data_IF_973803314210
#
_entry.id   IF_973803314210
#
_cell.length_a   1.000
_cell.length_b   1.000
_cell.length_c   1.000
_cell.angle_alpha   90.00
_cell.angle_beta   90.00
_cell.angle_gamma   90.00
#
_symmetry.space_group_name_H-M   'P 1'
#
loop_
_entity.id
_entity.type
_entity.pdbx_description
1 polymer ?
#
# COMPACT_ATOMS: atom_id res chain seq x y z
N UNK A 1 -21.93 -87.39 37.10
CA UNK A 1 -21.86 -87.10 35.32
C UNK A 1 -22.33 -85.03 35.99
N UNK A 2 -21.34 -84.81 35.20
CA UNK A 2 -21.54 -83.33 35.02
C UNK A 2 -21.57 -82.74 33.50
N UNK A 3 -22.44 -82.47 33.04
CA UNK A 3 -22.57 -81.45 31.91
C UNK A 3 -22.09 -80.07 32.21
N UNK A 4 -20.91 -79.87 31.30
CA UNK A 4 -20.28 -79.03 31.57
C UNK A 4 -20.67 -77.98 30.33
N UNK A 5 -21.10 -76.98 30.28
CA UNK A 5 -21.94 -76.08 28.68
C UNK A 5 -20.79 -75.47 28.79
N UNK A 6 -20.28 -75.13 27.81
CA UNK A 6 -19.03 -74.52 26.88
C UNK A 6 -20.03 -73.11 26.64
N UNK A 7 -19.79 -71.87 26.99
CA UNK A 7 -20.45 -70.34 26.15
C UNK A 7 -19.40 -69.77 25.85
N UNK A 8 -19.88 -69.88 23.87
CA UNK A 8 -18.73 -69.46 23.02
C UNK A 8 -19.14 -67.86 23.16
N UNK A 9 -18.04 -66.96 23.21
CA UNK A 9 -18.79 -65.27 23.57
C UNK A 9 -18.05 -64.97 22.37
N UNK A 10 -18.94 -64.51 21.10
CA UNK A 10 -18.55 -63.88 19.64
C UNK A 10 -17.88 -62.21 19.87
N UNK A 11 -16.99 -62.24 19.98
CA UNK A 11 -16.45 -60.44 20.48
C UNK A 11 -16.73 -59.84 18.63
N UNK A 12 -17.28 -59.02 18.29
CA UNK A 12 -17.74 -58.34 17.68
C UNK A 12 -16.87 -57.22 17.39
N UNK A 13 -15.60 -57.32 16.71
CA UNK A 13 -15.32 -55.99 17.20
C UNK A 13 -15.67 -55.10 15.39
N UNK A 14 -16.34 -53.70 16.15
CA UNK A 14 -16.79 -52.76 15.08
C UNK A 14 -15.75 -52.01 15.34
N UNK A 15 -15.42 -52.10 14.12
CA UNK A 15 -14.16 -50.84 13.20
C UNK A 15 -15.21 -49.76 13.28
N UNK A 16 -15.07 -48.61 13.98
CA UNK A 16 -15.15 -47.55 13.93
C UNK A 16 -14.03 -46.67 12.82
N UNK A 17 -14.42 -46.66 11.67
CA UNK A 17 -13.20 -45.95 10.41
C UNK A 17 -13.73 -44.48 10.63
N UNK A 18 -12.64 -43.78 11.65
CA UNK A 18 -12.87 -42.18 11.92
C UNK A 18 -12.52 -42.00 10.25
N UNK A 19 -13.38 -41.57 9.19
CA UNK A 19 -12.78 -40.95 8.35
C UNK A 19 -12.36 -39.77 8.36
N UNK A 20 -11.44 -39.19 8.75
CA UNK A 20 -10.92 -37.73 9.34
C UNK A 20 -10.73 -37.11 7.51
N UNK A 21 -12.30 -36.68 7.54
CA UNK A 21 -12.32 -36.14 5.89
C UNK A 21 -11.48 -34.32 6.54
N UNK A 22 -9.95 -34.36 6.31
CA UNK A 22 -9.09 -33.02 6.50
C UNK A 22 -9.75 -32.44 5.01
N UNK A 23 -10.33 -31.05 5.57
CA UNK A 23 -11.36 -30.06 4.52
C UNK A 23 -9.52 -29.17 4.69
N UNK A 24 -9.01 -29.71 3.86
CA UNK A 24 -7.70 -28.61 3.23
C UNK A 24 -8.41 -27.64 2.53
N UNK A 25 -9.47 -26.63 3.04
CA UNK A 25 -9.17 -25.02 2.01
C UNK A 25 -8.28 -24.76 2.16
N UNK A 26 -7.60 -25.32 1.57
CA UNK A 26 -6.67 -24.10 0.46
C UNK A 26 -7.15 -22.87 0.28
N UNK A 27 -7.06 -21.50 0.96
CA UNK A 27 -7.25 -20.45 1.01
C UNK A 27 -7.57 -20.57 -0.54
N UNK A 28 -8.42 -19.92 -0.69
CA UNK A 28 -8.73 -19.69 -2.39
C UNK A 28 -7.75 -18.25 -2.81
N UNK A 29 -7.30 -18.62 -3.70
CA UNK A 29 -6.38 -17.00 -4.43
C UNK A 29 -7.13 -16.25 -4.65
N UNK A 30 -7.01 -15.10 -3.72
CA UNK A 30 -7.52 -13.63 -4.04
C UNK A 30 -6.73 -12.66 -4.31
N UNK A 31 -7.18 -11.62 -5.09
CA UNK A 31 -6.09 -10.37 -4.98
C UNK A 31 -6.68 -9.19 -4.29
N UNK A 32 -5.62 -8.72 -3.93
CA UNK A 32 -6.11 -7.22 -2.90
C UNK A 32 -6.22 -6.03 -4.10
N UNK A 33 -7.59 -5.22 -4.27
CA UNK A 33 -7.52 -4.35 -5.07
C UNK A 33 -7.04 -3.38 -4.22
N UNK A 34 -6.07 -1.95 -4.75
CA UNK A 34 -5.53 -0.99 -3.87
C UNK A 34 -5.71 -0.08 -5.07
N UNK A 35 -6.49 1.20 -4.58
CA UNK A 35 -6.85 2.00 -5.14
C UNK A 35 -5.90 3.26 -5.12
N UNK A 36 -4.76 3.45 -5.79
CA UNK A 36 -3.85 4.40 -5.90
C UNK A 36 -4.36 5.86 -5.79
N UNK A 37 -3.90 6.40 -4.57
CA UNK A 37 -4.31 7.78 -4.15
C UNK A 37 -5.79 7.83 -3.94
N UNK A 38 -6.70 6.76 -3.69
CA UNK A 38 -7.85 6.72 -4.00
C UNK A 38 -8.07 5.62 -5.47
N UNK A 39 -8.39 6.91 -6.20
CA UNK A 39 -9.09 7.00 -7.84
C UNK A 39 -8.09 7.45 -8.79
N UNK A 40 -7.08 7.75 -8.98
CA UNK A 40 -6.42 8.97 -9.04
C UNK A 40 -6.82 8.71 -11.16
N UNK A 41 -6.59 7.73 -11.51
CA UNK A 41 -6.90 7.58 -12.95
C UNK A 41 -8.75 8.53 -13.15
N UNK A 42 -9.88 8.23 -12.46
CA UNK A 42 -11.20 8.89 -12.63
C UNK A 42 -11.48 9.94 -11.72
N UNK A 43 -10.79 10.43 -10.39
CA UNK A 43 -11.10 11.20 -9.57
C UNK A 43 -9.70 12.32 -9.07
N UNK A 44 -9.51 13.41 -8.63
CA UNK A 44 -8.82 13.87 -7.83
C UNK A 44 -7.91 13.25 -6.77
N UNK A 45 -6.75 12.89 -6.79
CA UNK A 45 -5.71 11.78 -5.97
C UNK A 45 -6.03 12.66 -4.53
N UNK A 46 -5.85 11.79 -3.57
CA UNK A 46 -5.72 11.97 -2.26
C UNK A 46 -6.88 12.80 -2.06
N UNK A 47 -7.55 12.74 -2.22
CA UNK A 47 -8.95 13.52 -2.01
C UNK A 47 -10.14 12.71 -1.67
N UNK A 48 -11.14 13.30 -0.36
CA UNK A 48 -12.57 12.43 -0.05
C UNK A 48 -12.86 12.27 -1.04
N UNK A 49 -13.70 12.75 -2.04
CA UNK A 49 -14.21 12.63 -3.37
C UNK A 49 -13.65 11.06 -4.43
N UNK A 50 -12.48 11.15 -4.25
CA UNK A 50 -11.38 10.36 -4.98
C UNK A 50 -11.40 9.01 -4.23
N UNK A 51 -11.51 8.98 -2.95
CA UNK A 51 -11.51 7.95 -2.08
C UNK A 51 -12.71 7.17 -1.59
N UNK A 52 -13.97 8.30 -1.84
CA UNK A 52 -15.29 7.78 -2.05
C UNK A 52 -15.53 7.29 -3.25
N UNK A 53 -14.67 7.30 -4.26
CA UNK A 53 -15.40 6.65 -5.64
C UNK A 53 -14.31 5.54 -5.90
N UNK A 54 -13.34 5.47 -5.40
CA UNK A 54 -12.29 4.37 -4.63
C UNK A 54 -13.31 3.04 -4.06
N UNK A 55 -14.07 3.34 -3.02
CA UNK A 55 -14.79 2.33 -2.29
C UNK A 55 -16.26 2.17 -3.12
N UNK A 56 -16.55 3.24 -3.56
CA UNK A 56 -17.87 2.59 -4.83
C UNK A 56 -17.45 1.65 -5.52
N UNK A 57 -16.24 1.92 -6.09
CA UNK A 57 -15.70 0.96 -7.50
C UNK A 57 -15.72 -0.58 -6.27
N UNK A 58 -15.90 -0.80 -5.19
CA UNK A 58 -15.28 -2.00 -4.45
C UNK A 58 -14.07 -2.22 -4.48
N UNK A 59 -12.94 -1.26 -4.18
CA UNK A 59 -11.30 -1.66 -3.78
C UNK A 59 -11.88 -2.08 -2.37
N UNK A 60 -10.57 -2.77 -2.39
CA UNK A 60 -10.46 -3.73 -0.39
C UNK A 60 -9.38 -2.78 0.42
N UNK A 61 -8.64 -1.81 -0.13
CA UNK A 61 -7.66 -1.43 -0.22
C UNK A 61 -7.67 0.05 -0.54
N UNK A 62 -7.82 1.30 -0.07
CA UNK A 62 -7.44 2.75 -0.16
C UNK A 62 -5.61 2.91 0.25
N UNK A 63 -4.99 3.32 -1.22
CA UNK A 63 -3.78 3.47 -1.04
C UNK A 63 -3.49 5.28 -0.97
N UNK A 64 -2.87 5.60 0.04
CA UNK A 64 -2.45 6.96 -0.13
C UNK A 64 -1.20 7.47 0.79
N UNK A 65 -1.03 8.90 0.53
CA UNK A 65 0.45 9.75 0.95
C UNK A 65 -0.11 9.99 1.79
N UNK A 66 0.79 10.38 3.28
CA UNK A 66 0.99 11.37 4.25
C UNK A 66 1.94 12.19 4.81
N UNK A 67 1.30 13.65 5.09
CA UNK A 67 2.64 14.65 4.88
C UNK A 67 2.05 14.72 6.32
N UNK A 68 2.68 15.78 7.14
CA UNK A 68 2.27 16.37 8.47
C UNK A 68 2.71 17.46 8.55
N UNK A 69 1.80 18.43 8.90
CA UNK A 69 1.93 20.04 8.70
C UNK A 69 2.46 20.50 9.98
N UNK A 70 3.07 22.07 10.12
CA UNK A 70 3.60 22.62 10.38
C UNK A 70 2.97 22.53 12.24
N UNK A 71 1.52 22.28 12.20
CA UNK A 71 0.89 22.27 13.82
C UNK A 71 0.59 20.85 14.13
N UNK A 72 1.79 19.49 13.61
CA UNK A 72 1.53 18.72 13.38
C UNK A 72 0.38 17.70 13.29
N UNK A 73 -0.18 17.76 12.52
CA UNK A 73 -1.17 17.11 11.81
C UNK A 73 -1.12 16.71 10.57
N UNK A 74 -1.07 15.17 10.92
CA UNK A 74 -1.23 13.85 9.71
C UNK A 74 -2.08 14.59 8.36
N UNK A 75 -2.14 14.70 7.03
CA UNK A 75 -2.74 15.26 6.07
C UNK A 75 -2.21 14.45 5.02
N UNK A 76 -3.20 14.27 3.76
CA UNK A 76 -3.22 13.41 2.93
C UNK A 76 -2.91 13.82 1.88
N UNK A 77 -1.36 13.86 1.07
CA UNK A 77 -1.00 14.46 0.12
C UNK A 77 0.54 13.79 -0.16
N UNK A 78 0.78 13.17 -1.83
CA UNK A 78 1.73 13.13 -2.16
C UNK A 78 3.38 13.56 -2.01
N UNK A 79 3.13 14.87 -2.49
CA UNK A 79 4.51 15.68 -2.29
C UNK A 79 4.93 15.75 -1.14
N UNK A 80 6.41 16.75 -0.55
CA UNK A 80 6.34 17.23 0.39
C UNK A 80 6.57 18.75 0.82
N UNK A 81 5.47 19.25 -0.56
CA UNK A 81 5.44 20.51 -0.69
C UNK A 81 4.07 20.55 -1.48
N UNK A 82 3.34 21.95 -1.45
CA UNK A 82 2.01 21.89 -2.62
C UNK A 82 2.74 22.14 -3.68
N UNK A 83 1.97 21.02 -4.27
CA UNK A 83 2.35 21.10 -5.85
C UNK A 83 1.15 21.74 -7.11
N UNK A 84 1.90 22.77 -7.86
CA UNK A 84 1.12 23.75 -8.78
C UNK A 84 0.34 23.02 -9.70
N UNK A 85 1.06 21.92 -10.18
CA UNK A 85 0.02 21.10 -11.38
C UNK A 85 -1.13 20.48 -10.78
N UNK A 86 -1.24 20.28 -9.50
CA UNK A 86 -2.46 19.37 -8.76
C UNK A 86 -3.32 20.70 -7.96
N UNK A 87 -3.16 21.77 -7.48
CA UNK A 87 -3.63 22.90 -6.45
C UNK A 87 -3.42 23.96 -6.91
N UNK A 88 -4.44 24.65 -6.77
CA UNK A 88 -4.57 26.32 -6.71
C UNK A 88 -4.66 27.05 -5.19
N UNK A 89 -4.14 28.19 -5.70
CA UNK A 89 -4.94 28.88 -4.58
C UNK A 89 -6.85 29.19 -4.38
N UNK A 90 -6.79 29.44 -2.85
CA UNK A 90 -8.71 29.78 -2.90
C UNK A 90 -9.11 30.57 -3.98
N UNK A 91 -7.95 31.54 -4.31
CA UNK A 91 -8.73 32.59 -5.57
C UNK A 91 -8.53 31.90 -6.61
N UNK A 92 -8.13 30.75 -7.02
CA UNK A 92 -7.98 29.88 -8.06
C UNK A 92 -6.95 30.29 -9.05
N UNK A 93 -5.96 31.46 -8.15
CA UNK A 93 -4.69 31.55 -8.66
C UNK A 93 -3.44 30.40 -9.12
N UNK A 94 -2.54 30.35 -9.92
CA UNK A 94 -1.22 29.20 -9.97
C UNK A 94 -1.15 29.41 -8.10
N UNK A 95 -0.24 28.78 -7.79
CA UNK A 95 0.69 28.30 -6.68
C UNK A 95 1.92 29.36 -7.23
N UNK A 96 2.04 29.97 -5.71
CA UNK A 96 3.50 30.66 -6.34
C UNK A 96 4.55 29.64 -5.55
N UNK A 97 5.40 29.69 -6.79
CA UNK A 97 6.60 28.04 -6.41
C UNK A 97 7.96 29.32 -6.21
N UNK A 98 9.07 28.07 -5.65
CA UNK A 98 10.52 29.11 -5.80
C UNK A 98 10.96 28.77 -7.24
N UNK A 99 12.62 29.06 -7.25
CA UNK A 99 13.03 29.18 -8.06
C UNK A 99 13.49 27.84 -8.67
N UNK A 100 12.84 26.36 -8.22
CA UNK A 100 12.91 25.54 -9.02
C UNK A 100 11.44 24.92 -9.31
N UNK A 101 10.47 25.50 -8.79
CA UNK A 101 9.24 25.61 -9.17
C UNK A 101 8.32 24.86 -8.36
N UNK A 102 9.10 24.35 -6.92
CA UNK A 102 8.36 23.95 -5.97
C UNK A 102 7.51 24.74 -5.04
N UNK A 103 6.26 24.35 -4.81
CA UNK A 103 5.29 25.19 -3.84
C UNK A 103 5.61 25.32 -2.53
N UNK A 104 5.19 25.73 -1.43
CA UNK A 104 5.55 25.46 -0.10
C UNK A 104 5.51 24.45 0.39
N UNK A 105 6.69 24.20 1.33
CA UNK A 105 6.52 22.75 1.87
C UNK A 105 5.26 22.68 3.14
N UNK A 106 4.76 21.64 3.34
CA UNK A 106 3.82 21.19 3.72
C UNK A 106 4.12 21.30 5.42
N UNK A 107 5.35 20.71 5.66
CA UNK A 107 5.88 21.16 7.53
C UNK A 107 6.02 22.39 7.70
N UNK A 108 5.88 23.81 6.81
CA UNK A 108 5.72 24.82 7.23
C UNK A 108 4.59 25.60 7.06
N UNK A 109 3.39 24.86 6.84
CA UNK A 109 2.29 25.20 6.66
C UNK A 109 1.79 24.85 7.95
N UNK A 110 0.16 25.56 8.44
CA UNK A 110 -0.51 25.47 9.77
C UNK A 110 -1.92 24.50 8.91
N UNK A 111 -2.51 23.79 9.27
CA UNK A 111 -3.58 23.16 8.98
C UNK A 111 -4.94 23.98 8.25
N UNK A 112 -4.77 25.45 8.79
CA UNK A 112 -6.01 26.30 8.31
C UNK A 112 -4.94 26.66 6.89
N UNK A 113 -3.96 26.93 6.53
CA UNK A 113 -3.26 27.25 5.60
C UNK A 113 -3.26 26.73 4.05
N UNK A 114 -2.94 24.89 4.97
CA UNK A 114 -3.16 23.71 4.50
C UNK A 114 -4.73 23.86 3.25
N UNK A 115 -5.55 23.78 3.87
CA UNK A 115 -6.91 23.90 3.83
C UNK A 115 -7.94 24.75 2.90
N UNK A 116 -6.96 25.77 2.55
CA UNK A 116 -7.10 27.18 1.39
C UNK A 116 -6.71 26.20 0.25
N UNK A 117 -5.77 25.61 -0.07
CA UNK A 117 -5.53 25.03 -1.67
C UNK A 117 -6.85 24.62 -1.92
N UNK A 118 -7.28 24.73 -3.63
CA UNK A 118 -8.04 23.95 -4.23
C UNK A 118 -7.21 22.67 -5.17
N UNK A 119 -7.35 21.26 -4.43
CA UNK A 119 -6.66 20.62 -5.15
C UNK A 119 -7.47 19.55 -5.78
N UNK A 120 -8.80 19.86 -6.53
CA UNK A 120 -9.97 19.02 -7.23
C UNK A 120 -10.15 19.45 -8.37
N UNK A 121 -9.77 20.74 -8.94
CA UNK A 121 -10.10 21.65 -10.12
C UNK A 121 -9.26 21.38 -11.55
N UNK A 122 -7.65 20.68 -10.94
CA UNK A 122 -6.46 20.55 -11.98
C UNK A 122 -6.85 19.47 -11.94
N UNK A 123 -6.17 18.80 -13.55
CA UNK A 123 -5.55 17.49 -13.87
C UNK A 123 -4.58 17.77 -14.09
N UNK A 124 -3.47 16.95 -13.52
CA UNK A 124 -1.96 17.19 -13.65
C UNK A 124 -1.65 16.85 -15.19
N UNK A 125 -2.13 15.44 -15.68
CA UNK A 125 -1.77 14.92 -16.87
C UNK A 125 -3.12 14.92 -17.87
N UNK A 126 -3.30 15.42 -18.78
CA UNK A 126 -3.92 14.86 -19.52
C UNK A 126 -3.98 13.73 -20.12
N UNK A 127 -2.45 13.29 -20.93
CA UNK A 127 -2.34 12.44 -21.64
C UNK A 127 -2.28 10.91 -20.59
N UNK A 128 -1.81 10.73 -19.08
CA UNK A 128 -2.00 9.88 -18.27
C UNK A 128 -3.29 9.49 -18.15
N UNK A 129 -4.12 11.09 -17.42
CA UNK A 129 -5.26 10.56 -16.94
C UNK A 129 -6.63 11.32 -18.17
N UNK A 130 -7.12 10.57 -19.08
CA UNK A 130 -8.02 11.74 -19.65
C UNK A 130 -9.09 11.84 -19.21
N UNK A 131 -9.67 12.83 -19.58
CA UNK A 131 -11.27 13.16 -19.44
C UNK A 131 -12.24 13.03 -20.33
N UNK A 132 -13.10 12.27 -20.57
CA UNK A 132 -13.74 11.27 -19.48
C UNK A 132 -12.74 10.25 -19.89
N UNK A 133 -12.00 9.18 -18.69
CA UNK A 133 -13.06 8.68 -17.49
C UNK A 133 -13.27 9.80 -16.51
N UNK A 134 -12.21 10.55 -16.23
CA UNK A 134 -11.44 11.27 -14.92
C UNK A 134 -12.18 12.39 -15.04
N UNK A 135 -12.96 12.76 -13.64
CA UNK A 135 -14.02 13.80 -13.17
C UNK A 135 -12.76 14.55 -12.42
N UNK A 136 -13.05 16.02 -12.40
CA UNK A 136 -12.28 17.44 -11.93
C UNK A 136 -13.93 17.41 -10.85
N UNK A 137 -13.18 18.35 -9.57
CA UNK A 137 -14.27 18.24 -8.56
C UNK A 137 -13.62 19.49 -8.21
N UNK A 138 -14.36 20.65 -8.62
CA UNK A 138 -13.39 21.81 -8.15
C UNK A 138 -13.82 22.24 -6.12
N UNK A 139 -12.99 22.86 -5.83
CA UNK A 139 -13.10 23.22 -4.48
C UNK A 139 -12.26 22.16 -3.13
N UNK A 140 -12.05 20.98 -3.82
CA UNK A 140 -11.77 19.95 -3.05
C UNK A 140 -10.55 20.29 -2.47
N UNK A 141 -10.35 19.94 -1.02
CA UNK A 141 -9.06 20.36 -0.15
C UNK A 141 -8.51 19.10 0.34
N UNK A 142 -7.23 19.43 -0.01
CA UNK A 142 -6.23 18.34 1.33
C UNK A 142 -7.05 18.11 2.60
N UNK A 143 -7.30 16.32 2.21
CA UNK A 143 -7.90 16.00 3.29
C UNK A 143 -6.67 15.56 4.83
N UNK A 144 -7.03 15.90 6.08
CA UNK A 144 -6.65 15.33 6.75
C UNK A 144 -6.88 13.51 6.85
N UNK A 145 -5.74 12.65 7.79
CA UNK A 145 -6.10 11.60 7.98
C UNK A 145 -7.54 10.70 8.75
N UNK A 146 -7.43 11.87 9.90
CA UNK A 146 -8.65 12.17 10.59
C UNK A 146 -10.31 11.94 9.78
N UNK A 147 -10.01 13.01 9.28
CA UNK A 147 -11.30 12.99 7.95
C UNK A 147 -11.42 11.95 6.94
N UNK A 148 -10.20 11.22 6.67
CA UNK A 148 -10.53 9.82 5.77
C UNK A 148 -11.16 8.50 6.86
N UNK A 149 -10.28 8.54 8.22
CA UNK A 149 -11.08 7.55 9.16
C UNK A 149 -12.60 7.76 9.49
N UNK A 150 -13.43 9.53 9.45
CA UNK A 150 -14.60 9.58 9.48
C UNK A 150 -15.50 9.25 8.27
N UNK A 151 -14.52 9.06 7.19
CA UNK A 151 -16.02 8.64 5.98
C UNK A 151 -15.71 7.41 5.85
N UNK A 152 -14.43 6.82 6.22
CA UNK A 152 -14.80 5.41 6.35
C UNK A 152 -15.88 4.72 7.63
N UNK A 153 -16.22 5.54 8.12
CA UNK A 153 -17.11 5.31 9.26
C UNK A 153 -18.78 5.28 8.49
N UNK A 154 -18.44 5.77 7.33
CA UNK A 154 -19.78 5.70 6.64
C UNK A 154 -20.08 4.77 6.01
N UNK A 155 -19.14 3.82 5.84
CA UNK A 155 -19.13 2.55 5.30
C UNK A 155 -19.10 1.31 6.28
N UNK A 156 -19.60 1.15 7.59
CA UNK A 156 -19.47 0.05 8.69
C UNK A 156 -19.37 -1.21 8.22
N UNK A 157 -20.21 -1.67 7.37
CA UNK A 157 -20.33 -2.95 6.46
C UNK A 157 -19.20 -3.25 5.77
N UNK A 158 -17.89 -2.63 5.48
CA UNK A 158 -17.09 -2.96 4.23
C UNK A 158 -16.03 -2.69 5.38
N UNK A 159 -15.16 -3.75 5.49
CA UNK A 159 -13.96 -3.89 6.48
C UNK A 159 -12.48 -3.35 5.01
N UNK A 160 -12.66 -1.96 4.81
CA UNK A 160 -11.64 -1.23 4.02
C UNK A 160 -10.33 -1.09 4.50
N UNK A 161 -9.20 -1.60 3.79
CA UNK A 161 -7.97 -1.48 4.44
C UNK A 161 -7.70 0.00 3.99
N UNK A 162 -6.64 0.49 4.66
CA UNK A 162 -5.81 1.62 4.26
C UNK A 162 -4.07 1.11 4.06
N UNK A 163 -3.59 1.52 3.27
CA UNK A 163 -2.11 1.32 2.41
C UNK A 163 -1.55 2.78 2.97
N UNK A 164 -0.80 3.01 3.56
CA UNK A 164 -0.20 4.86 3.89
C UNK A 164 1.24 4.89 4.08
N UNK A 165 1.08 5.53 3.06
CA UNK A 165 2.58 5.53 2.85
C UNK A 165 3.48 6.86 3.77
N UNK A 166 4.22 6.94 4.18
CA UNK A 166 4.98 8.06 5.33
C UNK A 166 5.98 8.38 3.96
N UNK A 167 5.83 9.94 3.20
CA UNK A 167 6.61 10.45 2.67
C UNK A 167 7.85 11.23 3.22
N UNK A 168 8.91 10.23 3.74
CA UNK A 168 10.10 11.22 4.15
C UNK A 168 11.06 10.68 3.04
N UNK A 169 12.11 11.45 3.53
CA UNK A 169 13.35 11.63 2.54
C UNK A 169 14.70 11.52 3.13
N UNK A 170 15.37 10.95 3.16
CA UNK A 170 16.94 9.82 4.19
C UNK A 170 17.83 11.20 3.72
N UNK A 171 17.35 11.89 2.27
CA UNK A 171 19.33 13.11 1.59
C UNK A 171 18.01 14.37 1.96
N UNK A 172 17.05 14.65 2.13
CA UNK A 172 16.56 16.23 2.38
C UNK A 172 16.12 16.28 3.27
N UNK A 173 16.00 16.90 3.89
CA UNK A 173 15.05 17.67 5.79
C UNK A 173 13.32 18.34 5.61
N UNK A 174 12.87 17.78 4.27
CA UNK A 174 12.01 18.52 3.35
C UNK A 174 10.85 18.15 4.36
N UNK A 175 10.75 16.98 5.59
CA UNK A 175 9.87 16.50 6.55
C UNK A 175 10.56 16.39 7.99
N UNK A 176 9.46 16.68 8.82
CA UNK A 176 9.87 15.91 9.84
C UNK A 176 11.16 15.00 10.16
N UNK A 177 11.75 14.88 11.35
CA UNK A 177 12.58 13.67 11.63
C UNK A 177 11.19 12.44 11.91
N UNK A 178 11.88 11.50 11.23
CA UNK A 178 10.90 10.35 11.38
C UNK A 178 10.26 9.47 12.57
N UNK A 179 10.90 9.31 13.48
CA UNK A 179 10.43 9.49 14.94
C UNK A 179 8.82 10.38 15.35
N UNK A 180 9.10 11.81 15.12
CA UNK A 180 8.21 13.03 15.07
C UNK A 180 6.83 12.92 13.76
N UNK A 181 7.53 12.37 12.56
CA UNK A 181 6.34 11.98 11.62
C UNK A 181 5.63 10.71 11.89
N UNK A 182 6.29 9.71 12.52
CA UNK A 182 5.85 8.31 12.75
C UNK A 182 4.60 8.30 13.74
N UNK A 183 4.92 9.09 14.79
CA UNK A 183 4.29 9.26 16.21
C UNK A 183 3.09 10.09 15.87
N UNK A 184 2.88 11.20 15.03
CA UNK A 184 1.89 11.75 14.57
C UNK A 184 0.91 11.34 13.85
N UNK A 185 1.75 10.07 13.32
CA UNK A 185 0.09 8.74 12.46
C UNK A 185 0.06 7.89 12.93
N UNK A 186 0.82 7.54 13.77
CA UNK A 186 0.43 6.04 14.50
C UNK A 186 -0.81 6.55 15.78
N UNK A 187 -0.63 7.72 16.45
CA UNK A 187 -1.64 8.60 17.52
C UNK A 187 -2.76 8.84 16.55
N UNK A 188 -2.83 8.76 15.26
CA UNK A 188 -4.51 8.90 14.59
C UNK A 188 -5.20 7.97 14.19
N UNK A 189 -3.96 6.83 13.92
CA UNK A 189 -4.37 5.87 13.60
C UNK A 189 -4.71 4.87 15.19
N UNK A 190 -4.40 4.98 16.25
CA UNK A 190 -5.07 4.19 17.65
C UNK A 190 -6.56 4.77 18.22
N UNK A 191 -6.28 6.37 17.57
CA UNK A 191 -7.86 6.83 18.60
C UNK A 191 -8.55 6.82 17.22
N UNK A 192 -8.37 6.52 16.27
CA UNK A 192 -9.59 5.93 15.47
C UNK A 192 -9.38 4.14 15.48
N UNK A 193 -8.42 3.54 16.85
CA UNK A 193 -8.60 2.07 16.62
C UNK A 193 -8.50 0.87 14.81
N UNK A 194 -7.75 1.14 14.52
CA UNK A 194 -7.74 1.18 13.07
C UNK A 194 -6.29 0.39 12.63
N UNK A 195 -5.78 -0.40 13.37
CA UNK A 195 -4.22 -0.30 13.64
C UNK A 195 -4.42 -2.15 12.92
N UNK A 196 -5.97 -2.42 13.54
CA UNK A 196 -6.03 -3.98 12.55
C UNK A 196 -6.46 -3.98 11.11
N UNK A 197 -6.92 -2.84 10.37
CA UNK A 197 -6.67 -2.24 8.96
C UNK A 197 -6.16 -1.35 8.30
N UNK A 198 -5.00 -1.25 9.23
CA UNK A 198 -3.55 -0.27 8.08
C UNK A 198 -2.72 -1.30 8.20
N UNK A 199 -1.85 -1.00 6.76
CA UNK A 199 -0.64 -1.47 6.50
C UNK A 199 -0.10 -0.03 6.53
N UNK A 200 1.41 0.16 6.94
CA UNK A 200 2.45 1.48 6.45
C UNK A 200 3.20 0.71 5.11
N UNK A 201 3.58 1.95 4.30
CA UNK A 201 4.35 1.88 3.74
C UNK A 201 5.05 3.10 3.28
N UNK A 202 6.66 2.59 3.08
CA UNK A 202 7.43 3.61 2.63
C UNK A 202 8.86 3.06 1.97
N UNK A 203 9.43 4.39 0.98
CA UNK A 203 10.72 4.19 0.52
C UNK A 203 11.70 4.23 1.18
N UNK A 204 11.36 5.43 2.75
CA UNK A 204 12.16 5.43 3.69
C UNK A 204 12.16 4.18 4.78
N UNK A 205 13.26 2.78 4.60
CA UNK A 205 12.98 1.62 5.24
C UNK A 205 13.38 2.23 6.70
N UNK A 206 14.08 2.95 7.24
CA UNK A 206 14.52 3.10 9.00
C UNK A 206 13.28 3.58 9.14
N UNK A 207 12.33 4.25 8.80
CA UNK A 207 10.65 4.58 9.80
C UNK A 207 9.95 3.85 9.93
N UNK A 208 10.05 2.51 8.80
CA UNK A 208 9.20 1.04 8.97
C UNK A 208 9.64 0.68 10.32
N UNK A 209 11.22 0.66 10.35
CA UNK A 209 12.13 -0.72 11.48
C UNK A 209 11.90 0.61 12.79
N UNK A 210 11.76 1.51 12.90
CA UNK A 210 11.00 2.79 14.14
C UNK A 210 9.39 2.27 14.26
N UNK A 211 8.83 1.99 13.44
CA UNK A 211 7.14 1.92 13.62
C UNK A 211 7.19 0.33 14.11
N UNK A 212 8.27 -0.52 13.66
CA UNK A 212 7.88 -1.97 14.20
C UNK A 212 8.56 -1.73 15.38
N UNK A 213 9.10 -1.16 15.72
CA UNK A 213 9.73 -0.91 17.41
C UNK A 213 9.03 -0.49 18.40
N UNK A 214 8.29 0.44 17.86
CA UNK A 214 6.54 0.76 18.46
C UNK A 214 5.11 0.35 18.54
N UNK A 215 4.73 -0.24 17.75
CA UNK A 215 4.05 -0.90 16.98
C UNK A 215 4.07 -2.07 16.54
N UNK A 216 4.04 -3.05 16.48
CA UNK A 216 4.79 -4.48 16.12
C UNK A 216 3.04 -5.53 15.24
N UNK A 217 2.01 -4.65 15.70
CA UNK A 217 0.85 -5.41 15.26
C UNK A 217 0.86 -4.66 13.58
N UNK A 218 1.14 -3.44 13.12
CA UNK A 218 0.72 -2.82 12.09
C UNK A 218 1.59 -3.46 10.86
N UNK A 219 1.58 -4.07 9.92
CA UNK A 219 1.60 -4.66 8.41
C UNK A 219 2.64 -3.45 8.00
N UNK A 220 3.82 -4.25 7.62
CA UNK A 220 5.03 -3.31 6.79
C UNK A 220 5.02 -3.43 5.95
N UNK A 221 5.11 -2.26 4.48
CA UNK A 221 5.46 -2.37 3.57
C UNK A 221 6.72 -1.66 3.10
N UNK A 222 7.63 -2.40 2.32
CA UNK A 222 9.09 -1.94 1.86
C UNK A 222 8.60 -1.13 0.50
N UNK A 223 8.44 -0.33 0.58
CA UNK A 223 8.37 0.82 -1.01
C UNK A 223 9.87 -0.13 -1.87
N UNK A 224 10.21 -0.40 -2.93
CA UNK A 224 11.50 -0.36 -3.74
C UNK A 224 10.84 -0.01 -5.26
N UNK A 225 11.67 1.17 -5.92
CA UNK A 225 11.97 1.54 -7.13
C UNK A 225 13.51 1.80 -7.25
N UNK A 226 13.91 1.47 -8.58
CA UNK A 226 15.48 1.55 -9.25
C UNK A 226 16.12 2.82 -8.56
N UNK A 227 15.71 4.01 -7.69
CA UNK A 227 16.32 4.83 -7.42
C UNK A 227 16.86 4.37 -5.79
N UNK A 228 15.83 3.26 -5.16
CA UNK A 228 15.85 3.15 -3.78
C UNK A 228 16.83 2.15 -3.43
N UNK A 229 17.58 1.55 -4.56
CA UNK A 229 18.29 0.16 -4.67
C UNK A 229 19.68 0.96 -4.37
N UNK A 230 20.02 1.64 -5.95
CA UNK A 230 20.98 2.39 -6.35
C UNK A 230 21.74 3.04 -5.74
N UNK A 231 22.93 3.16 -5.38
CA UNK A 231 23.31 4.11 -4.49
C UNK A 231 24.27 4.70 -5.50
N UNK A 232 24.44 6.51 -4.95
CA UNK A 232 24.86 7.84 -5.97
C UNK A 232 26.27 6.99 -6.65
N UNK A 233 27.02 5.83 -5.73
CA UNK A 233 28.07 5.69 -6.14
C UNK A 233 28.12 3.74 -6.20
N UNK A 234 26.99 3.27 -6.22
CA UNK A 234 27.45 1.41 -6.15
C UNK A 234 27.93 0.84 -4.88
N UNK A 235 28.97 1.62 -4.80
CA UNK A 235 29.90 1.77 -3.44
C UNK A 235 29.52 1.42 -2.07
N UNK A 236 27.98 2.78 -2.06
CA UNK A 236 27.65 3.20 -0.26
C UNK A 236 26.48 2.49 -0.10
N UNK A 237 25.71 2.36 0.94
CA UNK A 237 24.74 1.83 1.69
C UNK A 237 23.44 2.51 0.99
N UNK A 238 22.52 2.19 0.80
CA UNK A 238 21.07 2.53 0.71
C UNK A 238 21.00 3.36 1.46
N UNK A 239 20.30 4.75 1.83
CA UNK A 239 19.92 5.61 2.44
C UNK A 239 18.21 4.93 2.48
N UNK A 240 17.92 4.66 1.55
CA UNK A 240 16.37 4.39 1.73
C UNK A 240 16.33 2.94 1.95
N UNK A 241 17.10 2.24 1.93
CA UNK A 241 16.75 0.75 2.29
C UNK A 241 17.25 0.65 3.70
N UNK A 242 17.28 1.54 4.34
CA UNK A 242 17.99 1.91 6.07
C UNK A 242 19.78 0.91 5.87
N UNK A 243 19.98 1.55 5.14
CA UNK A 243 21.50 1.27 4.91
C UNK A 243 22.59 -0.14 4.30
N UNK A 244 21.04 -1.07 3.72
CA UNK A 244 21.12 -2.09 3.12
C UNK A 244 22.23 -1.73 1.91
N UNK A 245 23.31 -2.20 2.03
CA UNK A 245 24.01 -2.52 0.69
C UNK A 245 23.57 -3.12 -0.36
N UNK A 246 22.86 -3.09 -1.53
CA UNK A 246 22.35 -3.92 -2.64
C UNK A 246 22.89 -5.07 -3.10
N UNK A 247 24.76 -4.80 -3.32
CA UNK A 247 25.42 -5.76 -4.02
C UNK A 247 26.32 -6.58 -2.97
N UNK A 248 26.08 -6.22 -1.63
CA UNK A 248 26.56 -6.66 -0.82
C UNK A 248 26.04 -8.04 -0.23
N UNK A 249 24.95 -7.83 -0.30
CA UNK A 249 23.93 -8.76 0.22
C UNK A 249 23.37 -9.40 -0.83
N UNK A 250 24.00 -9.36 -1.85
CA UNK A 250 23.68 -10.44 -3.36
C UNK A 250 22.62 -9.87 -4.59
N UNK A 251 22.72 -8.58 -4.36
CA UNK A 251 22.13 -8.30 -5.88
C UNK A 251 20.31 -8.55 -5.94
N UNK A 252 19.65 -9.04 -5.16
CA UNK A 252 18.68 -9.74 -5.70
C UNK A 252 17.51 -9.04 -4.62
N UNK A 253 15.96 -9.00 -5.04
CA UNK A 253 15.35 -8.48 -4.54
C UNK A 253 14.66 -9.13 -2.89
N UNK A 254 15.15 -10.35 -3.14
CA UNK A 254 14.74 -11.55 -1.63
C UNK A 254 16.28 -11.39 -1.00
N UNK A 255 17.40 -11.09 -1.44
CA UNK A 255 18.82 -10.26 -0.70
C UNK A 255 18.12 -9.52 0.40
N UNK A 256 18.02 -8.48 -0.09
CA UNK A 256 17.65 -7.48 0.61
C UNK A 256 15.93 -7.35 1.71
N UNK A 257 15.71 -7.98 1.07
CA UNK A 257 14.10 -8.53 1.94
C UNK A 257 14.47 -9.06 3.54
N UNK A 258 15.62 -10.19 3.11
CA UNK A 258 16.20 -11.18 4.36
C UNK A 258 16.90 -10.22 5.13
N UNK A 259 17.43 -8.76 5.27
CA UNK A 259 17.99 -8.13 5.70
C UNK A 259 16.89 -7.70 6.26
N UNK A 260 15.75 -7.46 5.96
CA UNK A 260 15.02 -6.50 6.57
C UNK A 260 13.48 -7.54 6.88
N UNK A 261 13.56 -8.52 6.86
CA UNK A 261 12.69 -9.30 7.36
C UNK A 261 12.27 -9.62 8.78
N UNK A 262 12.88 -8.72 10.01
CA UNK A 262 12.29 -8.33 11.34
C UNK A 262 11.38 -7.42 10.96
N UNK A 263 10.89 -7.25 10.33
CA UNK A 263 10.22 -5.73 10.11
C UNK A 263 9.47 -5.65 9.02
N UNK A 264 9.81 -5.63 8.10
CA UNK A 264 8.88 -6.21 6.98
C UNK A 264 8.52 -6.92 6.51
N UNK A 265 7.03 -6.64 6.42
CA UNK A 265 6.03 -7.91 5.86
C UNK A 265 5.61 -8.18 4.21
N UNK A 266 5.45 -6.97 3.93
CA UNK A 266 4.89 -7.05 2.49
C UNK A 266 6.43 -6.05 1.82
N UNK A 267 6.53 -7.25 0.34
CA UNK A 267 7.26 -6.56 -0.30
C UNK A 267 6.34 -5.36 -1.50
N UNK A 268 6.43 -4.53 -2.00
CA UNK A 268 5.83 -3.37 -2.12
C UNK A 268 6.85 -2.69 -3.66
N UNK A 269 7.20 -3.03 -4.62
CA UNK A 269 8.09 -3.23 -5.85
C UNK A 269 7.43 -2.41 -6.77
N UNK A 270 8.09 -1.64 -7.64
CA UNK A 270 7.76 -1.41 -8.76
C UNK A 270 7.79 -2.61 -9.85
N UNK A 271 6.95 -2.51 -10.37
CA UNK A 271 6.31 -4.18 -11.02
C UNK A 271 7.76 -4.43 -11.85
N UNK A 272 8.19 -3.46 -12.92
CA UNK A 272 9.43 -4.01 -13.18
C UNK A 272 10.59 -4.68 -12.21
N UNK A 273 10.25 -4.66 -10.99
CA UNK A 273 11.71 -4.82 -10.74
C UNK A 273 11.20 -6.52 -10.18
N UNK A 274 9.83 -7.14 -10.32
CA UNK A 274 9.25 -8.20 -10.47
C UNK A 274 9.50 -9.30 -11.78
N UNK A 275 9.36 -8.24 -12.78
CA UNK A 275 9.00 -8.85 -14.19
C UNK A 275 10.15 -9.55 -14.60
N UNK A 276 10.67 -10.95 -14.62
CA UNK A 276 11.50 -11.52 -15.33
C UNK A 276 12.04 -11.05 -16.79
N UNK A 277 10.53 -10.44 -17.07
CA UNK A 277 10.81 -10.24 -18.69
C UNK A 277 10.92 -8.40 -19.04
N UNK A 278 11.82 -7.55 -18.06
CA UNK A 278 11.83 -6.60 -17.72
C UNK A 278 13.55 -6.25 -17.41
N UNK A 279 14.35 -5.57 -17.75
CA UNK A 279 15.31 -5.03 -17.73
C UNK A 279 15.87 -4.79 -16.43
N UNK A 280 14.81 -4.08 -16.06
CA UNK A 280 15.10 -3.76 -14.21
C UNK A 280 14.69 -4.71 -13.25
N UNK A 281 14.37 -5.90 -13.77
CA UNK A 281 14.25 -7.19 -13.11
C UNK A 281 15.29 -7.57 -12.16
N UNK A 282 14.77 -8.02 -10.86
CA UNK A 282 15.63 -8.00 -9.46
C UNK A 282 16.21 -9.12 -8.99
N UNK A 283 16.09 -9.96 -9.67
CA UNK A 283 16.73 -11.81 -9.96
C UNK A 283 15.98 -12.71 -8.89
N UNK A 284 14.55 -11.93 -8.16
CA UNK A 284 13.74 -13.25 -7.18
C UNK A 284 12.24 -12.60 -8.05
N UNK A 285 11.70 -14.06 -7.99
CA UNK A 285 10.14 -14.45 -8.56
C UNK A 285 9.26 -13.74 -7.66
N UNK A 286 8.02 -13.78 -7.68
CA UNK A 286 7.15 -13.64 -6.82
C UNK A 286 7.12 -14.70 -5.83
N UNK A 287 7.00 -16.08 -6.67
CA UNK A 287 6.99 -17.07 -5.42
C UNK A 287 7.93 -17.40 -4.72
N UNK A 288 9.53 -16.89 -5.40
CA UNK A 288 10.65 -17.13 -4.51
C UNK A 288 9.75 -16.45 -3.19
N UNK A 289 9.72 -14.86 -3.21
CA UNK A 289 9.58 -13.94 -2.36
C UNK A 289 8.86 -14.45 -1.53
N UNK A 290 7.67 -14.74 -1.79
CA UNK A 290 6.49 -15.44 -1.04
C UNK A 290 6.94 -16.76 -0.55
N UNK A 291 7.46 -17.58 -0.99
CA UNK A 291 8.15 -18.60 0.18
C UNK A 291 9.00 -18.09 1.00
N UNK A 292 9.47 -17.41 1.01
CA UNK A 292 10.18 -16.65 2.02
C UNK A 292 9.51 -15.81 3.17
N UNK A 293 7.77 -15.79 3.06
CA UNK A 293 7.09 -15.62 4.00
C UNK A 293 6.86 -14.17 4.15
N UNK A 294 7.01 -13.23 2.38
CA UNK A 294 6.17 -11.95 2.50
C UNK A 294 5.28 -11.97 1.64
N UNK A 295 4.50 -11.47 1.33
CA UNK A 295 3.55 -10.95 0.69
C UNK A 295 3.93 -9.84 -0.38
N UNK A 296 3.15 -9.84 -1.55
CA UNK A 296 3.86 -9.45 -3.02
C UNK A 296 3.19 -8.31 -3.29
N UNK A 297 3.03 -6.70 -3.07
CA UNK A 297 2.02 -5.89 -3.82
C UNK A 297 2.62 -4.48 -4.78
N UNK A 298 3.22 -5.34 -6.05
CA UNK A 298 3.47 -4.12 -6.68
C UNK A 298 2.74 -3.23 -6.94
N UNK A 299 3.38 -2.18 -7.58
CA UNK A 299 2.70 -0.52 -8.20
C UNK A 299 3.35 0.05 -9.31
N UNK A 300 3.22 0.78 -10.38
CA UNK A 300 1.70 1.49 -10.52
C UNK A 300 1.12 0.54 -11.69
N UNK A 301 0.08 -0.54 -11.48
CA UNK A 301 -0.17 -0.99 -12.98
C UNK A 301 -1.78 -0.15 -13.07
N UNK A 302 -1.17 0.05 -14.64
CA UNK A 302 -2.40 0.43 -15.14
C UNK A 302 -2.89 0.30 -16.54
N UNK A 303 -2.16 -0.45 -17.02
CA UNK A 303 -3.17 -1.50 -18.04
C UNK A 303 -3.48 -3.05 -18.01
N UNK A 304 -4.59 -3.35 -18.23
CA UNK A 304 -4.99 -4.96 -17.95
C UNK A 304 -4.18 -6.32 -18.63
N UNK A 305 -3.99 -5.59 -19.67
CA UNK A 305 -2.53 -6.49 -20.22
C UNK A 305 -1.22 -7.00 -19.01
N UNK A 306 -0.88 -6.28 -18.14
CA UNK A 306 0.09 -6.34 -17.42
C UNK A 306 -0.53 -6.79 -15.97
N UNK A 307 -1.80 -6.06 -15.48
CA UNK A 307 -2.71 -6.69 -14.49
C UNK A 307 -2.72 -8.33 -14.69
N UNK A 308 -3.47 -8.63 -15.85
CA UNK A 308 -3.44 -10.01 -15.93
C UNK A 308 -1.90 -10.92 -16.02
N UNK A 309 -0.71 -10.42 -16.40
CA UNK A 309 0.19 -11.06 -16.06
C UNK A 309 0.86 -11.08 -14.67
N UNK A 310 0.83 -9.77 -14.00
CA UNK A 310 0.94 -9.72 -12.67
C UNK A 310 -0.11 -11.17 -11.65
N UNK A 311 -0.86 -11.24 -12.40
CA UNK A 311 -2.31 -12.11 -11.58
C UNK A 311 -1.68 -13.29 -11.29
N UNK A 312 -1.46 -13.67 -13.00
CA UNK A 312 -0.61 -14.89 -13.22
C UNK A 312 0.59 -15.53 -12.39
N UNK A 313 0.85 -14.79 -12.16
CA UNK A 313 2.61 -14.65 -11.46
C UNK A 313 2.48 -14.97 -9.86
N UNK A 314 0.90 -14.69 -9.43
CA UNK A 314 0.49 -14.92 -7.94
C UNK A 314 0.97 -14.01 -6.77
N UNK A 315 1.05 -12.15 -7.51
CA UNK A 315 1.29 -11.42 -6.62
C UNK A 315 -0.52 -11.29 -5.59
N UNK A 316 -0.31 -11.01 -4.01
CA UNK A 316 -1.02 -10.53 -3.48
C UNK A 316 -1.93 -9.70 -3.61
N UNK A 317 -1.64 -8.75 -4.26
CA UNK A 317 -2.51 -7.48 -4.69
C UNK A 317 -1.54 -6.59 -5.96
N UNK A 318 -2.14 -5.61 -6.09
CA UNK A 318 -2.14 -4.76 -6.95
C UNK A 318 -2.49 -2.69 -6.84
N UNK A 319 -1.61 -2.31 -6.72
CA UNK A 319 -2.07 -0.74 -6.94
C UNK A 319 -2.02 0.04 -7.97
N UNK A 320 -3.03 0.42 -7.93
CA UNK A 320 -3.86 1.07 -9.21
C UNK A 320 -3.98 2.46 -9.42
N UNK A 321 -4.29 3.13 -10.46
CA UNK A 321 -5.05 4.37 -10.03
C UNK A 321 -6.03 4.08 -10.83
N UNK A 322 -6.93 2.89 -11.89
CA UNK A 322 -7.91 2.58 -12.49
C UNK A 322 -8.60 1.38 -11.60
N UNK A 323 -9.00 1.44 -10.54
CA UNK A 323 -9.14 0.35 -9.63
C UNK A 323 -10.38 -0.59 -10.33
N UNK A 324 -11.33 0.32 -10.92
CA UNK A 324 -12.14 -0.47 -12.28
C UNK A 324 -11.48 -1.62 -12.97
N UNK A 325 -10.74 -1.03 -13.78
CA UNK A 325 -9.90 -2.16 -14.92
C UNK A 325 -9.20 -3.14 -14.23
N UNK A 326 -9.03 -3.25 -12.75
CA UNK A 326 -8.48 -4.41 -12.13
C UNK A 326 -9.40 -4.94 -12.16
N UNK A 327 -10.52 -4.70 -11.03
CA UNK A 327 -11.82 -5.79 -10.92
C UNK A 327 -12.51 -5.98 -12.18
N UNK A 328 -12.32 -5.27 -13.16
CA UNK A 328 -13.27 -6.01 -14.66
C UNK A 328 -12.05 -6.82 -15.65
N UNK A 329 -10.94 -7.56 -14.60
CA UNK A 329 -9.82 -8.18 -14.87
C UNK A 329 -10.29 -9.12 -13.91
N UNK A 330 -10.09 -9.33 -13.12
CA UNK A 330 -10.47 -10.13 -11.85
C UNK A 330 -12.13 -11.13 -12.37
N UNK A 331 -12.88 -10.19 -12.64
CA UNK A 331 -14.21 -10.62 -12.85
C UNK A 331 -14.36 -11.65 -14.36
N UNK A 332 -13.47 -11.04 -15.34
CA UNK A 332 -13.23 -11.28 -16.41
C UNK A 332 -12.48 -12.98 -16.54
N UNK A 333 -12.03 -13.21 -15.60
CA UNK A 333 -11.10 -14.41 -15.34
C UNK A 333 -11.40 -15.63 -14.07
N UNK A 334 -12.41 -15.17 -13.73
CA UNK A 334 -12.93 -14.96 -12.08
C UNK A 334 -12.11 -15.44 -11.17
N UNK A 335 -11.22 -14.48 -10.93
CA UNK A 335 -10.28 -14.15 -10.22
C UNK A 335 -10.94 -13.77 -8.73
N UNK A 336 -10.87 -14.62 -7.63
CA UNK A 336 -11.68 -13.59 -6.41
C UNK A 336 -10.95 -12.48 -5.50
N UNK A 337 -11.78 -11.51 -5.51
CA UNK A 337 -10.97 -10.10 -4.70
C UNK A 337 -10.89 -10.72 -3.15
N UNK A 338 -9.70 -10.10 -2.91
CA UNK A 338 -9.60 -10.17 -1.16
C UNK A 338 -10.84 -10.10 -0.26
#
# INVERSE_FOLDING_TARGET
MNNSKIYLFFFIFILYGFIFSSCNSQAKYSVDIQGHRGARGLAPENTLVGFQKAIELGVTTLEFDVGVTKDGIPIIFHDVAINPNICLENNGNPIKTDSLGYGPLIKNLTLTEIKSFDCGSLNPDLIRFPEPPRQNYPSERIPTLQELFELLQKYPNKNIWCNIELKTNPNYPATYPINEFADAVLQVIELNNRANLVNIQSFHWQILEYINDQQSEILLAGLVGTSSYKSVNDSTPSPWLNGIHFEQVGGTSLAILEEAKQYINIFSPSWRLIDPTDNEFLGSSVKEIQSAGFKVIPWTINTTRIMKKLIDEGVDGIITDYPDSLKFVLEKFNIPQK
#
